data_IF_699321866201
#
_entry.id   IF_699321866201
#
_cell.length_a   1.000
_cell.length_b   1.000
_cell.length_c   1.000
_cell.angle_alpha   90.00
_cell.angle_beta   90.00
_cell.angle_gamma   90.00
#
_symmetry.space_group_name_H-M   'P 1'
#
loop_
_entity.id
_entity.type
_entity.pdbx_description
1 polymer ?
#
# COMPACT_ATOMS: atom_id res chain seq x y z
N UNK A 1 21.99 15.20 -30.61
CA UNK A 1 21.21 14.36 -29.79
C UNK A 1 20.55 13.70 -30.47
N UNK A 2 19.91 12.54 -30.01
CA UNK A 2 19.18 11.70 -30.77
C UNK A 2 18.11 11.57 -30.21
N UNK A 3 16.75 12.28 -31.23
CA UNK A 3 15.72 12.37 -30.57
C UNK A 3 15.07 10.61 -30.19
N UNK A 4 14.95 10.88 -28.75
CA UNK A 4 14.42 9.47 -28.44
C UNK A 4 12.93 9.84 -28.07
N UNK A 5 12.48 9.26 -28.86
CA UNK A 5 10.69 8.70 -29.35
C UNK A 5 10.04 7.86 -27.55
N UNK A 6 9.26 9.08 -27.03
CA UNK A 6 9.29 7.69 -25.57
C UNK A 6 7.57 7.32 -26.29
N UNK A 7 7.09 6.45 -25.93
CA UNK A 7 6.36 5.67 -25.77
C UNK A 7 4.75 6.54 -25.38
N UNK A 8 4.27 6.31 -26.31
CA UNK A 8 2.67 7.58 -25.88
C UNK A 8 2.28 7.16 -24.29
N UNK A 9 2.48 5.86 -23.25
CA UNK A 9 1.73 5.65 -22.34
C UNK A 9 3.17 5.82 -21.45
N UNK A 10 4.62 7.05 -21.41
CA UNK A 10 5.26 7.93 -20.80
C UNK A 10 5.15 9.36 -21.39
N UNK A 11 4.20 9.53 -22.47
CA UNK A 11 3.89 11.05 -22.60
C UNK A 11 3.02 11.77 -21.94
N UNK A 12 2.51 13.04 -21.97
CA UNK A 12 1.55 13.72 -21.31
C UNK A 12 0.49 13.52 -22.18
N UNK A 13 -0.76 12.58 -21.55
CA UNK A 13 -1.85 12.50 -22.20
C UNK A 13 -2.76 13.94 -22.74
N UNK A 14 -3.51 13.59 -23.67
CA UNK A 14 -4.66 15.20 -24.35
C UNK A 14 -5.65 14.61 -22.90
N UNK A 15 -6.16 15.98 -23.24
CA UNK A 15 -7.16 15.84 -22.56
C UNK A 15 -8.52 15.07 -23.19
N UNK A 16 -8.39 14.38 -24.19
CA UNK A 16 -9.34 13.61 -24.40
C UNK A 16 -8.79 12.22 -24.29
N UNK A 17 -8.00 11.85 -23.74
CA UNK A 17 -6.99 10.57 -23.71
C UNK A 17 -6.62 9.98 -22.22
N UNK A 18 -6.71 11.32 -21.33
CA UNK A 18 -6.47 11.48 -20.16
C UNK A 18 -7.58 10.35 -19.25
N UNK A 19 -8.27 10.17 -19.45
CA UNK A 19 -9.44 9.23 -18.46
C UNK A 19 -9.44 7.98 -19.44
N UNK A 20 -8.69 7.31 -20.43
CA UNK A 20 -8.53 6.33 -20.72
C UNK A 20 -7.60 5.37 -19.76
N UNK A 21 -7.62 4.13 -19.32
CA UNK A 21 -7.36 3.12 -18.84
C UNK A 21 -6.15 3.47 -19.72
N UNK A 22 -5.04 2.99 -18.96
CA UNK A 22 -3.21 2.76 -18.74
C UNK A 22 -3.67 1.57 -19.72
N UNK A 23 -2.27 1.28 -20.68
CA UNK A 23 -2.24 -0.46 -21.14
C UNK A 23 -1.84 -1.32 -20.22
N UNK A 24 -0.61 -0.91 -19.19
CA UNK A 24 -0.37 -1.83 -18.29
C UNK A 24 -1.26 -1.81 -17.13
N UNK A 25 -2.31 -0.83 -16.84
CA UNK A 25 -3.33 -1.78 -15.77
C UNK A 25 -4.18 -2.41 -16.04
N UNK A 26 -3.97 -2.91 -17.41
CA UNK A 26 -5.17 -4.20 -17.81
C UNK A 26 -4.26 -5.12 -18.41
N UNK A 27 -3.27 -5.31 -18.57
CA UNK A 27 -1.94 -6.16 -18.86
C UNK A 27 -1.74 -7.31 -18.06
N UNK A 28 -2.42 -7.34 -16.66
CA UNK A 28 -2.36 -8.54 -15.56
C UNK A 28 -3.75 -8.49 -15.26
N UNK A 29 -4.46 -8.59 -16.32
CA UNK A 29 -5.89 -9.41 -15.99
C UNK A 29 -5.73 -10.49 -16.11
N UNK A 30 -6.62 -11.40 -15.21
CA UNK A 30 -6.53 -12.40 -14.77
C UNK A 30 -8.03 -13.16 -15.68
N UNK A 31 -8.98 -14.46 -15.51
CA UNK A 31 -9.58 -14.69 -15.77
C UNK A 31 -10.79 -13.56 -16.10
N UNK A 32 -10.70 -12.32 -14.92
CA UNK A 32 -11.27 -11.18 -15.18
C UNK A 32 -11.23 -10.17 -15.87
N UNK A 33 -11.69 -9.04 -16.65
CA UNK A 33 -10.89 -8.07 -17.04
C UNK A 33 -10.73 -7.48 -15.72
N UNK A 34 -10.10 -6.88 -15.41
CA UNK A 34 -9.90 -5.44 -14.73
C UNK A 34 -11.08 -4.47 -14.69
N UNK A 35 -11.97 -3.59 -13.99
CA UNK A 35 -12.65 -2.40 -14.08
C UNK A 35 -12.33 -1.77 -13.63
N UNK A 36 -12.41 -0.23 -13.86
CA UNK A 36 -12.36 0.76 -12.62
C UNK A 36 -13.17 0.98 -11.64
N UNK A 37 -14.53 0.10 -11.59
CA UNK A 37 -15.13 0.15 -11.01
C UNK A 37 -15.06 -0.63 -9.61
N UNK A 38 -13.78 -2.23 -10.26
CA UNK A 38 -13.68 -2.73 -9.15
C UNK A 38 -12.44 -2.28 -8.67
N UNK A 39 -11.40 -1.42 -9.24
CA UNK A 39 -10.89 -1.42 -8.53
C UNK A 39 -11.25 -0.29 -7.32
N UNK A 40 -12.06 0.60 -7.94
CA UNK A 40 -12.46 1.55 -6.70
C UNK A 40 -12.95 0.83 -5.58
N UNK A 41 -14.07 -0.30 -5.97
CA UNK A 41 -14.19 -0.86 -4.61
C UNK A 41 -13.24 -1.49 -3.27
N UNK A 42 -12.19 -1.98 -4.29
CA UNK A 42 -11.01 -2.79 -3.70
C UNK A 42 -10.28 -1.06 -2.70
N UNK A 43 -10.24 0.00 -3.33
CA UNK A 43 -9.50 0.92 -2.54
C UNK A 43 -10.71 1.51 -1.23
N UNK A 44 -11.79 1.47 -1.88
CA UNK A 44 -13.12 1.77 -0.66
C UNK A 44 -13.23 0.87 0.16
N UNK A 45 -12.79 0.10 0.44
CA UNK A 45 -12.86 -1.48 1.36
C UNK A 45 -12.09 -0.73 2.09
N UNK A 46 -10.50 -0.12 2.02
CA UNK A 46 -9.51 0.12 2.91
C UNK A 46 -10.52 1.41 3.94
N UNK A 47 -10.80 1.51 4.82
CA UNK A 47 -10.86 2.42 5.37
C UNK A 47 -10.33 2.79 6.65
N UNK A 48 -10.04 4.20 7.22
CA UNK A 48 -9.71 4.61 8.46
C UNK A 48 -10.67 3.99 9.37
N UNK A 49 -10.39 3.72 10.86
CA UNK A 49 -10.99 4.11 12.16
C UNK A 49 -11.13 5.37 12.35
N UNK A 50 -12.81 5.58 13.60
CA UNK A 50 -13.21 6.76 14.19
C UNK A 50 -11.70 7.30 15.05
N UNK A 51 -11.73 8.53 15.49
CA UNK A 51 -10.95 9.35 15.86
C UNK A 51 -9.47 9.55 15.05
N UNK A 52 -9.36 9.14 13.60
CA UNK A 52 -8.13 9.52 13.44
C UNK A 52 -7.82 11.31 13.48
N UNK A 53 -6.55 12.00 13.29
CA UNK A 53 -6.85 13.59 12.95
C UNK A 53 -7.39 13.81 11.79
N UNK A 54 -7.64 14.97 11.87
CA UNK A 54 -8.65 15.58 10.20
C UNK A 54 -7.16 15.71 9.33
N UNK A 55 -6.20 16.04 9.72
CA UNK A 55 -4.99 16.40 8.64
C UNK A 55 -4.17 14.87 8.27
N UNK A 56 -4.28 13.54 9.24
CA UNK A 56 -3.85 12.29 8.61
C UNK A 56 -5.01 11.99 7.61
N UNK A 57 -5.74 12.09 7.89
CA UNK A 57 -7.83 11.42 6.79
C UNK A 57 -6.87 11.96 5.64
N UNK A 58 -7.17 13.52 5.81
CA UNK A 58 -7.22 14.31 4.15
C UNK A 58 -5.45 13.78 3.33
N UNK A 59 -4.58 13.21 4.19
CA UNK A 59 -3.26 12.68 3.43
C UNK A 59 -4.03 11.39 3.21
N UNK A 60 -4.22 10.78 3.62
CA UNK A 60 -4.77 9.21 3.52
C UNK A 60 -5.50 8.85 2.25
N UNK A 61 -6.83 10.08 2.47
CA UNK A 61 -7.66 10.15 1.35
C UNK A 61 -6.72 10.77 0.03
N UNK A 62 -5.65 11.48 -0.45
CA UNK A 62 -5.14 12.08 -1.25
C UNK A 62 -4.34 10.58 -1.37
N UNK A 63 -3.99 9.75 -1.10
CA UNK A 63 -3.39 8.46 -1.26
C UNK A 63 -4.12 7.89 -2.25
N UNK A 64 -5.72 7.36 -1.56
CA UNK A 64 -6.72 6.66 -2.29
C UNK A 64 -6.68 7.32 -3.58
N UNK A 65 -7.19 8.39 -3.50
CA UNK A 65 -7.35 9.27 -5.01
C UNK A 65 -6.42 8.92 -5.84
N UNK A 66 -4.99 9.22 -5.77
CA UNK A 66 -3.79 8.94 -6.36
C UNK A 66 -3.87 7.75 -6.90
N UNK A 67 -4.40 6.77 -5.97
CA UNK A 67 -4.11 4.94 -6.46
C UNK A 67 -5.34 4.71 -7.14
N UNK A 68 -6.46 6.06 -7.41
CA UNK A 68 -7.51 5.57 -8.00
C UNK A 68 -7.32 6.09 -9.23
N UNK A 69 -6.56 7.62 -9.73
CA UNK A 69 -5.99 7.63 -11.01
C UNK A 69 -4.94 6.95 -11.76
N UNK A 70 -4.33 6.19 -10.89
CA UNK A 70 -3.15 5.51 -10.85
C UNK A 70 -3.74 4.71 -12.57
N UNK A 71 -5.16 4.21 -11.93
CA UNK A 71 -5.56 3.28 -12.99
C UNK A 71 -5.28 3.88 -14.62
N UNK A 72 -5.54 4.89 -14.61
CA UNK A 72 -5.34 6.20 -15.99
C UNK A 72 -4.07 6.06 -15.99
N UNK A 73 -2.85 6.21 -15.14
CA UNK A 73 -1.31 6.66 -15.36
C UNK A 73 -0.61 5.78 -14.41
N UNK A 74 -0.67 4.59 -15.32
CA UNK A 74 0.46 3.26 -13.85
C UNK A 74 1.40 3.80 -13.10
N UNK A 75 1.88 5.36 -13.87
CA UNK A 75 2.96 5.73 -13.17
C UNK A 75 3.07 6.09 -11.84
N UNK A 76 1.81 6.46 -11.38
CA UNK A 76 1.02 7.16 -10.16
C UNK A 76 1.06 6.01 -9.67
N UNK A 77 0.98 4.55 -9.29
CA UNK A 77 1.15 4.29 -8.18
C UNK A 77 2.15 4.12 -7.43
N UNK A 78 3.20 4.39 -7.75
CA UNK A 78 4.52 4.24 -6.65
C UNK A 78 4.17 5.65 -5.98
N UNK A 79 3.85 6.79 -6.83
CA UNK A 79 3.48 7.85 -6.51
C UNK A 79 2.19 7.89 -5.06
N UNK A 80 1.22 7.38 -5.20
CA UNK A 80 0.20 6.60 -4.31
C UNK A 80 0.52 6.20 -3.14
N UNK A 81 1.49 4.89 -3.32
CA UNK A 81 2.22 4.64 -1.93
C UNK A 81 3.08 5.37 -1.60
N UNK A 82 4.09 6.03 -2.21
CA UNK A 82 4.49 6.81 -1.37
C UNK A 82 3.69 8.27 -0.81
N UNK A 83 2.63 8.73 -0.87
CA UNK A 83 1.68 9.24 -0.54
C UNK A 83 1.14 8.56 0.68
N UNK A 84 0.76 7.49 0.45
CA UNK A 84 0.35 6.32 1.96
C UNK A 84 1.45 6.45 3.13
N UNK A 85 2.72 5.95 2.71
CA UNK A 85 3.50 5.85 3.87
C UNK A 85 3.76 7.24 4.87
N UNK A 86 3.53 8.59 3.44
CA UNK A 86 3.78 9.69 4.46
C UNK A 86 2.20 9.98 5.21
N UNK A 87 1.36 9.79 4.65
CA UNK A 87 0.29 9.36 5.42
C UNK A 87 0.02 9.01 7.00
N UNK A 88 0.66 7.73 6.44
CA UNK A 88 1.39 6.94 7.58
C UNK A 88 1.94 7.39 8.80
N UNK A 89 3.10 7.95 8.24
CA UNK A 89 4.45 8.81 9.26
C UNK A 89 3.90 9.75 9.89
N UNK A 90 2.96 10.84 9.24
CA UNK A 90 1.96 12.19 9.83
C UNK A 90 0.94 11.25 11.21
N UNK A 91 0.44 10.08 10.70
CA UNK A 91 -0.40 9.34 11.76
C UNK A 91 0.62 8.79 13.18
N UNK A 92 1.46 8.32 12.92
CA UNK A 92 2.28 8.15 13.72
C UNK A 92 2.70 9.34 15.02
N UNK A 93 3.41 10.26 13.98
CA UNK A 93 3.97 11.84 14.32
C UNK A 93 2.52 12.14 15.49
N UNK A 94 1.85 12.42 15.15
CA UNK A 94 0.52 12.52 15.49
C UNK A 94 0.20 11.68 17.01
N UNK A 95 0.84 10.57 16.87
CA UNK A 95 0.30 9.65 18.34
C UNK A 95 1.46 8.99 18.74
N UNK A 96 2.65 9.55 18.38
CA UNK A 96 3.79 9.39 19.01
C UNK A 96 5.10 10.21 19.64
N UNK A 97 5.91 10.28 21.13
CA UNK A 97 6.44 11.12 21.21
C UNK A 97 7.47 12.28 19.99
N UNK A 98 7.49 13.38 20.00
CA UNK A 98 8.60 14.61 19.14
C UNK A 98 9.93 13.72 19.28
N UNK A 99 10.37 12.90 20.25
CA UNK A 99 11.50 12.42 20.55
C UNK A 99 11.89 11.06 20.88
N UNK A 100 11.88 9.76 20.20
CA UNK A 100 12.31 8.97 20.28
C UNK A 100 13.43 8.61 21.34
N UNK A 101 13.64 7.17 21.92
CA UNK A 101 14.35 6.55 22.69
C UNK A 101 15.41 6.13 21.49
N UNK A 102 16.84 5.94 21.61
CA UNK A 102 17.56 4.92 20.95
C UNK A 102 16.93 3.87 20.96
N UNK A 103 17.11 2.81 19.92
CA UNK A 103 17.84 3.13 18.49
C UNK A 103 17.14 3.97 17.28
N UNK A 104 15.41 4.36 17.79
CA UNK A 104 14.75 4.40 16.85
C UNK A 104 14.87 5.64 16.76
N UNK A 105 15.56 7.08 17.13
CA UNK A 105 15.59 8.24 16.26
C UNK A 105 17.42 8.03 17.00
N UNK A 106 18.53 8.80 15.58
CA UNK A 106 19.53 9.08 16.11
C UNK A 106 19.96 10.66 16.77
N UNK A 107 21.04 11.10 17.20
CA UNK A 107 21.13 11.95 18.21
C UNK A 107 20.99 13.67 17.05
N UNK A 108 21.93 13.21 15.67
CA UNK A 108 21.68 14.26 14.86
C UNK A 108 20.10 14.15 14.32
N UNK A 109 19.63 13.78 14.17
CA UNK A 109 18.21 13.98 13.35
C UNK A 109 17.04 14.54 14.21
N UNK A 110 16.52 15.29 13.84
CA UNK A 110 15.64 16.60 14.95
C UNK A 110 14.49 16.14 14.78
N UNK A 111 13.90 15.37 13.92
CA UNK A 111 12.70 14.37 14.32
C UNK A 111 12.73 12.77 13.63
N UNK A 112 11.83 12.44 14.71
CA UNK A 112 11.82 10.60 14.05
C UNK A 112 11.46 10.60 12.95
N UNK A 113 11.86 9.45 11.77
CA UNK A 113 11.46 9.51 10.50
C UNK A 113 10.72 8.05 10.46
N UNK A 114 9.28 7.55 9.21
CA UNK A 114 9.00 6.63 8.90
C UNK A 114 9.55 5.02 9.59
N UNK A 115 10.78 4.88 9.44
CA UNK A 115 11.72 3.42 9.89
C UNK A 115 11.98 4.02 11.31
N UNK A 116 11.97 4.94 11.95
CA UNK A 116 12.36 4.72 13.67
C UNK A 116 11.01 4.99 13.97
N UNK A 117 9.80 5.37 13.84
CA UNK A 117 8.56 5.51 13.84
C UNK A 117 7.50 4.43 13.86
N UNK A 118 7.63 3.42 12.79
CA UNK A 118 7.06 2.03 12.73
C UNK A 118 7.67 0.73 13.57
N UNK A 119 9.38 0.95 13.99
CA UNK A 119 10.33 0.40 14.32
C UNK A 119 9.73 0.14 16.16
N UNK A 120 9.57 1.78 16.62
CA UNK A 120 8.97 2.00 17.92
C UNK A 120 7.55 1.78 18.11
N UNK A 121 6.35 1.86 17.27
CA UNK A 121 5.03 1.79 17.56
C UNK A 121 5.27 0.12 17.48
N UNK A 122 5.95 -0.85 16.54
CA UNK A 122 6.01 -1.86 16.68
C UNK A 122 6.27 -2.39 18.15
N UNK A 123 7.84 -2.39 18.82
CA UNK A 123 7.81 -2.45 19.80
C UNK A 123 7.19 -2.26 21.39
N UNK A 124 6.25 -0.98 21.13
CA UNK A 124 5.24 -0.69 21.62
C UNK A 124 3.96 -1.50 21.85
N UNK A 125 4.02 -2.80 20.77
CA UNK A 125 2.80 -3.19 20.33
C UNK A 125 1.34 -2.69 19.93
N UNK A 126 1.63 -1.52 19.29
CA UNK A 126 0.58 -0.50 18.67
C UNK A 126 0.66 -1.45 16.95
N UNK A 127 1.84 -1.98 16.85
CA UNK A 127 0.75 -2.29 15.00
C UNK A 127 1.81 -4.03 15.76
N UNK A 128 0.80 -5.51 15.02
CA UNK A 128 1.08 -6.28 15.37
C UNK A 128 0.63 -7.44 13.85
N UNK A 129 1.49 -8.36 14.05
CA UNK A 129 1.15 -8.93 12.67
C UNK A 129 -0.42 -9.54 12.57
N UNK A 130 -0.86 -9.74 13.59
CA UNK A 130 -2.13 -10.54 13.92
C UNK A 130 -3.91 -9.33 13.63
N UNK A 131 -3.02 -8.44 13.32
CA UNK A 131 -3.67 -6.69 13.08
C UNK A 131 -4.48 -7.02 10.89
N UNK A 132 -2.74 -8.04 10.63
CA UNK A 132 -3.25 -7.64 9.12
C UNK A 132 -4.15 -9.28 9.06
N UNK A 133 -4.94 -8.79 7.97
CA UNK A 133 -5.41 -9.59 6.93
C UNK A 133 -4.70 -11.00 6.43
N UNK A 134 -3.32 -10.48 5.97
CA UNK A 134 -2.61 -11.71 4.96
C UNK A 134 -1.80 -12.30 6.12
N UNK A 135 -1.81 -11.91 6.99
CA UNK A 135 -0.99 -12.81 7.86
C UNK A 135 -1.99 -14.03 8.64
N UNK A 136 -3.17 -13.52 8.69
CA UNK A 136 -3.97 -14.97 8.90
C UNK A 136 -4.41 -16.01 7.73
N UNK A 137 -4.18 -14.72 6.15
CA UNK A 137 -4.57 -16.15 5.28
C UNK A 137 -2.99 -16.56 5.42
N UNK A 138 -1.81 -16.28 5.40
CA UNK A 138 -1.26 -17.02 5.24
C UNK A 138 -0.85 -18.43 6.42
N UNK A 139 -0.98 -17.98 7.69
CA UNK A 139 -1.21 -18.56 8.65
C UNK A 139 -2.23 -20.25 8.06
N UNK A 140 -3.64 -19.75 7.60
CA UNK A 140 -4.85 -20.60 7.13
C UNK A 140 -4.02 -21.42 5.73
N UNK A 141 -2.86 -21.15 4.73
CA UNK A 141 -2.92 -20.96 3.79
C UNK A 141 -1.68 -22.56 4.01
N UNK A 142 -1.07 -22.33 5.07
CA UNK A 142 0.10 -23.04 5.62
C UNK A 142 -0.05 -24.61 6.33
N UNK A 143 -1.72 -24.05 6.84
CA UNK A 143 -2.33 -25.11 7.47
C UNK A 143 -2.61 -26.18 7.06
N UNK A 144 -3.42 -25.44 5.40
CA UNK A 144 -4.25 -26.46 4.45
C UNK A 144 -3.05 -27.06 3.78
N UNK A 145 -1.99 -26.32 3.73
CA UNK A 145 -0.83 -27.30 3.18
C UNK A 145 -0.27 -28.38 3.46
N UNK A 146 0.11 -28.37 4.75
CA UNK A 146 0.63 -29.22 6.03
C UNK A 146 -0.37 -30.62 5.63
N UNK A 147 -2.09 -29.82 6.28
CA UNK A 147 -2.86 -31.04 5.76
C UNK A 147 -3.29 -31.55 4.81
N UNK A 148 -2.54 -31.34 3.28
CA UNK A 148 -2.74 -31.79 2.21
C UNK A 148 -1.32 -32.68 2.38
N UNK A 149 -0.41 -32.52 2.98
CA UNK A 149 0.82 -33.44 2.94
C UNK A 149 0.91 -34.32 3.64
N UNK A 150 0.56 -34.36 4.96
CA UNK A 150 0.09 -35.93 5.95
C UNK A 150 -0.96 -36.50 5.22
N UNK A 151 -2.07 -35.54 4.54
CA UNK A 151 -3.31 -36.83 3.68
C UNK A 151 -2.32 -37.44 2.89
N UNK A 152 -1.71 -36.92 1.98
CA UNK A 152 -0.69 -37.76 0.92
C UNK A 152 0.39 -38.46 1.38
N UNK A 153 1.08 -38.13 2.40
CA UNK A 153 2.04 -39.31 2.65
C UNK A 153 1.07 -40.40 3.04
N UNK A 154 0.24 -40.26 4.54
CA UNK A 154 -0.66 -41.36 4.58
C UNK A 154 -1.43 -41.95 3.56
N UNK A 155 -1.45 -41.56 2.43
CA UNK A 155 -2.30 -42.14 1.02
C UNK A 155 -0.71 -43.22 0.42
N UNK A 156 0.66 -42.70 0.99
CA UNK A 156 1.56 -43.66 -0.08
C UNK A 156 1.97 -44.50 0.85
N UNK A 157 1.66 -44.71 2.26
CA UNK A 157 2.26 -45.86 3.10
C UNK A 157 0.92 -46.85 3.31
#
# INVERSE_FOLDING_TARGET
MKSTILNAAESLRSPDTAAEPDPRTTMFAGETLPSLAAHHRDIEAIQLTFGVPEAVAIQFENARNLYLYAWHVYRFFPVAQSQALFSLELGLKARLPDRLPEPYQRPWQRQPMLAGLLGYAIDQGLVRNEGFRRWHQAAEGRARQRRSMEIFQAMMD
#
